data_IF_201471571377
#
_entry.id   IF_201471571377
#
_cell.length_a   1.000
_cell.length_b   1.000
_cell.length_c   1.000
_cell.angle_alpha   90.00
_cell.angle_beta   90.00
_cell.angle_gamma   90.00
#
_symmetry.space_group_name_H-M   'P 1'
#
loop_
_entity.id
_entity.type
_entity.pdbx_description
1 polymer ?
#
# COMPACT_ATOMS: atom_id res chain seq x y z
N UNK A 1 27.20 5.36 3.83
CA UNK A 1 26.53 5.34 2.64
C UNK A 1 25.29 4.52 2.85
N UNK A 2 24.02 4.98 2.08
CA UNK A 2 22.41 4.04 2.33
C UNK A 2 22.69 3.31 0.95
N UNK A 3 22.62 1.79 1.25
CA UNK A 3 22.08 1.10 0.56
C UNK A 3 20.53 0.30 0.44
N UNK A 4 20.25 0.92 -1.00
CA UNK A 4 18.80 -0.22 -1.46
C UNK A 4 18.82 -1.09 -1.49
N UNK A 5 18.23 -1.58 -1.11
CA UNK A 5 18.01 -3.43 -1.09
C UNK A 5 16.99 -3.76 -2.14
N UNK A 6 16.95 -4.54 -2.98
CA UNK A 6 15.97 -4.70 -4.08
C UNK A 6 15.98 -6.30 -3.99
N UNK A 7 14.43 -6.74 -3.75
CA UNK A 7 13.67 -7.66 -3.66
C UNK A 7 13.14 -7.97 -4.85
N UNK A 8 12.99 -9.51 -5.37
CA UNK A 8 12.30 -10.00 -6.42
C UNK A 8 11.51 -11.14 -6.78
N UNK A 9 10.36 -11.00 -6.74
CA UNK A 9 9.57 -12.15 -6.48
C UNK A 9 8.74 -12.53 -7.71
N UNK A 10 7.79 -13.75 -7.78
CA UNK A 10 6.87 -13.80 -8.65
C UNK A 10 5.15 -14.08 -7.87
N UNK A 11 4.19 -13.58 -8.61
CA UNK A 11 2.82 -13.37 -7.97
C UNK A 11 2.07 -14.21 -8.96
N UNK A 12 2.19 -15.34 -9.24
CA UNK A 12 1.65 -15.86 -10.70
C UNK A 12 2.24 -15.81 -11.44
N UNK A 13 2.05 -15.09 -12.89
CA UNK A 13 2.67 -14.98 -14.43
C UNK A 13 3.84 -13.24 -13.73
N UNK A 14 2.89 -13.03 -12.40
CA UNK A 14 3.51 -11.41 -12.54
C UNK A 14 4.61 -11.01 -11.82
N UNK A 15 5.78 -10.28 -12.48
CA UNK A 15 7.03 -10.20 -11.54
C UNK A 15 6.60 -8.87 -10.61
N UNK A 16 7.02 -9.41 -9.44
CA UNK A 16 6.82 -8.01 -8.50
C UNK A 16 8.21 -7.78 -7.78
N UNK A 17 8.32 -6.67 -7.58
CA UNK A 17 9.66 -6.18 -6.97
C UNK A 17 9.54 -5.47 -5.97
N UNK A 18 10.37 -5.63 -4.47
CA UNK A 18 10.40 -4.87 -3.87
C UNK A 18 11.53 -4.14 -3.45
N UNK A 19 11.67 -2.73 -3.24
CA UNK A 19 12.65 -1.96 -2.73
C UNK A 19 12.67 -1.18 -1.30
N UNK A 20 13.78 -1.05 -0.74
CA UNK A 20 13.62 -0.49 0.60
C UNK A 20 15.16 0.31 1.00
N UNK A 21 14.97 1.22 1.60
CA UNK A 21 16.26 1.71 2.02
C UNK A 21 17.02 3.62 1.37
N UNK A 22 15.77 3.42 -0.18
CA UNK A 22 16.10 4.52 -0.87
C UNK A 22 15.56 5.80 -0.43
N UNK A 23 13.69 5.57 -0.34
CA UNK A 23 12.94 6.86 0.04
C UNK A 23 12.58 6.60 1.18
N UNK A 24 12.03 7.73 1.56
CA UNK A 24 11.09 8.12 2.87
C UNK A 24 11.93 7.56 4.02
N UNK A 25 13.40 7.69 4.26
CA UNK A 25 14.03 7.09 5.11
C UNK A 25 13.44 7.56 6.43
N UNK A 26 12.59 8.74 7.01
CA UNK A 26 12.52 9.01 7.96
C UNK A 26 11.13 8.59 8.48
N UNK A 27 10.75 7.72 8.44
CA UNK A 27 9.75 7.01 8.18
C UNK A 27 10.24 5.28 8.93
N UNK A 28 9.40 4.96 9.91
CA UNK A 28 9.86 3.77 10.89
C UNK A 28 9.90 2.53 9.80
N UNK A 29 9.14 2.26 8.67
CA UNK A 29 8.99 1.39 7.48
C UNK A 29 9.02 2.03 5.82
N UNK A 30 10.18 1.77 5.32
CA UNK A 30 9.26 2.17 3.97
C UNK A 30 9.82 1.51 2.73
N UNK A 31 8.68 1.05 1.65
CA UNK A 31 9.28 0.28 0.56
C UNK A 31 8.74 0.93 -0.66
N UNK A 32 9.17 0.50 -1.70
CA UNK A 32 9.06 0.84 -3.24
C UNK A 32 8.17 -0.49 -3.72
N UNK A 33 6.95 -0.63 -3.84
CA UNK A 33 6.65 -1.96 -4.56
C UNK A 33 6.30 -1.75 -6.16
N UNK A 34 6.40 -2.65 -7.07
CA UNK A 34 6.27 -2.27 -8.38
C UNK A 34 6.14 -3.29 -9.11
N UNK A 35 5.33 -3.79 -10.02
CA UNK A 35 4.99 -4.57 -10.99
C UNK A 35 4.20 -4.21 -12.37
N UNK A 36 5.13 -3.91 -13.19
CA UNK A 36 5.63 -3.66 -14.65
C UNK A 36 6.00 -2.40 -14.27
N UNK A 37 4.51 -1.50 -14.84
CA UNK A 37 5.02 -0.07 -15.00
C UNK A 37 4.04 0.37 -13.88
N UNK A 38 3.07 -0.26 -13.03
CA UNK A 38 2.84 0.07 -11.49
C UNK A 38 3.54 0.17 -10.60
N UNK A 39 3.91 1.37 -9.69
CA UNK A 39 4.74 1.76 -8.72
C UNK A 39 4.57 1.95 -7.31
N UNK A 40 3.85 1.91 -6.45
CA UNK A 40 3.38 2.25 -4.84
C UNK A 40 4.62 2.79 -4.46
N UNK A 41 4.48 3.86 -3.64
CA UNK A 41 5.66 4.30 -2.22
C UNK A 41 4.53 3.71 -1.06
N UNK A 42 4.73 3.13 0.26
CA UNK A 42 4.65 2.78 1.12
C UNK A 42 5.05 3.28 2.30
N UNK A 43 4.49 3.73 3.01
CA UNK A 43 5.51 4.25 4.50
C UNK A 43 4.73 4.04 5.24
N UNK A 44 5.37 3.46 6.62
CA UNK A 44 4.80 3.03 8.42
C UNK A 44 5.59 4.11 8.74
N UNK A 45 4.29 4.76 9.98
CA UNK A 45 5.29 5.55 11.37
C UNK A 45 4.00 5.69 11.98
N UNK A 46 5.10 5.81 13.57
CA UNK A 46 4.13 5.31 14.59
C UNK A 46 4.51 6.74 15.29
N UNK A 47 3.48 7.08 16.39
CA UNK A 47 3.56 7.69 17.58
C UNK A 47 4.91 7.47 18.66
N UNK A 48 5.10 8.35 19.06
CA UNK A 48 6.35 8.39 19.85
C UNK A 48 5.45 8.04 21.37
N UNK A 49 4.74 8.55 21.39
CA UNK A 49 4.02 8.66 22.93
C UNK A 49 2.39 8.30 22.23
N UNK A 50 1.80 7.91 23.38
CA UNK A 50 0.26 7.73 23.90
C UNK A 50 -0.12 9.21 24.02
N UNK A 51 -1.24 9.28 23.48
CA UNK A 51 -1.99 10.36 23.92
C UNK A 51 -2.58 10.06 25.75
N UNK A 52 -2.69 10.88 26.66
CA UNK A 52 -3.06 10.52 28.13
C UNK A 52 -4.46 9.96 27.76
N UNK A 53 -5.47 9.39 28.41
CA UNK A 53 -6.88 8.79 28.12
C UNK A 53 -6.64 8.08 26.82
N UNK A 54 -5.80 7.89 25.94
CA UNK A 54 -6.39 6.86 24.87
C UNK A 54 -6.82 5.53 25.32
N UNK A 55 -7.59 5.18 24.89
CA UNK A 55 -8.59 3.72 25.33
C UNK A 55 -8.74 2.85 23.94
N UNK A 56 -8.52 3.34 22.42
CA UNK A 56 -8.51 2.82 21.50
C UNK A 56 -6.79 2.49 20.75
N UNK A 57 -7.16 1.83 19.96
CA UNK A 57 -5.42 1.60 18.78
C UNK A 57 -6.12 2.80 18.07
N UNK A 58 -5.37 4.11 17.29
CA UNK A 58 -5.21 4.81 16.28
C UNK A 58 -4.70 3.99 15.34
N UNK A 59 -5.15 3.43 14.10
CA UNK A 59 -4.71 3.29 12.91
C UNK A 59 -5.14 4.04 12.08
N UNK A 60 -4.71 4.78 11.40
CA UNK A 60 -4.83 5.46 10.03
C UNK A 60 -4.28 5.15 8.85
N UNK A 61 -4.38 4.16 7.69
CA UNK A 61 -4.71 3.91 6.05
C UNK A 61 -5.13 4.80 5.14
N UNK A 62 -4.01 5.74 4.67
CA UNK A 62 -4.45 6.16 3.31
C UNK A 62 -4.05 6.03 2.32
N UNK A 63 -4.59 5.68 1.26
CA UNK A 63 -4.44 4.85 -0.01
C UNK A 63 -5.03 6.30 -0.84
N UNK A 64 -3.22 6.73 -1.72
CA UNK A 64 -3.93 7.98 -2.87
C UNK A 64 -3.08 7.79 -4.61
N UNK A 65 -3.76 7.85 -5.15
CA UNK A 65 -3.71 7.77 -6.35
C UNK A 65 -3.63 9.17 -7.03
N UNK A 66 -2.16 9.47 -7.30
CA UNK A 66 -1.61 10.71 -7.75
C UNK A 66 -1.74 10.88 -9.17
N UNK A 67 -2.87 12.17 -9.70
CA UNK A 67 -3.41 12.49 -11.20
C UNK A 67 -1.88 12.26 -12.24
N UNK A 68 -0.72 12.51 -11.72
CA UNK A 68 0.74 12.42 -12.78
C UNK A 68 1.05 10.80 -12.85
N UNK A 69 0.29 9.82 -11.86
CA UNK A 69 1.03 8.35 -12.24
C UNK A 69 0.26 8.19 -13.22
N UNK A 70 -0.92 8.24 -13.85
CA UNK A 70 -1.51 7.76 -15.16
C UNK A 70 -0.94 9.31 -16.11
N UNK A 71 -0.05 10.11 -16.39
CA UNK A 71 0.30 11.13 -17.04
C UNK A 71 -0.56 12.13 -17.32
N UNK A 72 -1.47 12.54 -15.91
CA UNK A 72 -2.68 13.07 -16.23
C UNK A 72 -2.31 14.39 -15.43
N UNK A 73 -3.31 15.37 -15.29
CA UNK A 73 -2.97 16.92 -13.88
C UNK A 73 -4.92 16.51 -13.58
N UNK A 74 -5.00 17.51 -12.49
CA UNK A 74 -6.28 17.78 -11.94
C UNK A 74 -7.13 18.37 -13.09
N UNK A 75 -7.96 18.19 -13.20
CA UNK A 75 -9.17 18.60 -13.75
C UNK A 75 -9.77 19.97 -12.83
N UNK A 76 -10.97 20.32 -13.44
CA UNK A 76 -12.04 21.27 -12.76
C UNK A 76 -11.04 22.65 -12.54
N UNK A 77 -11.73 23.25 -11.98
CA UNK A 77 -11.65 24.98 -11.75
C UNK A 77 -10.28 25.07 -10.80
N UNK A 78 -10.25 24.41 -9.95
CA UNK A 78 -8.86 24.73 -9.23
C UNK A 78 -7.55 24.16 -9.40
N UNK A 79 -7.69 22.76 -10.87
CA UNK A 79 -5.96 22.78 -11.12
C UNK A 79 -5.18 21.96 -9.83
N UNK A 80 -6.04 21.15 -9.20
CA UNK A 80 -5.65 20.47 -7.76
C UNK A 80 -5.71 19.47 -7.19
N UNK A 81 -5.19 18.42 -6.76
CA UNK A 81 -5.59 17.23 -5.76
C UNK A 81 -6.27 17.97 -5.10
N UNK A 82 -7.74 17.12 -4.50
CA UNK A 82 -8.68 17.12 -3.70
C UNK A 82 -8.78 15.97 -2.38
N UNK A 83 -9.58 15.90 -1.98
CA UNK A 83 -10.07 14.90 -1.36
C UNK A 83 -10.03 13.39 -1.77
N UNK A 84 -9.82 12.30 -0.75
CA UNK A 84 -10.22 11.25 -1.52
C UNK A 84 -11.05 10.83 -2.09
N UNK A 85 -11.10 10.17 -3.44
CA UNK A 85 -12.35 9.46 -3.54
C UNK A 85 -12.86 8.34 -2.97
N UNK A 86 -14.04 7.90 -3.49
CA UNK A 86 -14.47 6.81 -3.28
C UNK A 86 -14.15 5.60 -2.86
N UNK A 87 -13.46 5.07 -4.12
CA UNK A 87 -12.19 4.47 -4.60
C UNK A 87 -11.00 4.45 -3.65
N UNK A 88 -10.27 5.19 -3.22
CA UNK A 88 -9.24 5.38 -2.62
C UNK A 88 -9.62 5.23 -0.71
N UNK A 89 -10.85 5.50 -0.43
CA UNK A 89 -11.22 5.30 0.22
C UNK A 89 -11.73 3.69 0.78
N UNK A 90 -12.04 3.37 -0.31
CA UNK A 90 -12.87 1.89 -0.11
C UNK A 90 -11.19 0.78 0.20
N UNK A 91 -10.23 1.09 -0.70
CA UNK A 91 -8.99 0.72 -1.33
C UNK A 91 -8.15 0.70 0.40
N UNK A 92 -8.27 1.91 1.00
CA UNK A 92 -7.78 2.32 2.62
C UNK A 92 -8.72 1.08 3.18
N UNK A 93 -9.49 1.04 3.33
CA UNK A 93 -10.46 -0.22 4.40
C UNK A 93 -10.04 -1.40 4.04
N UNK A 94 -10.12 -1.63 2.91
CA UNK A 94 -9.49 -3.06 2.62
C UNK A 94 -7.85 -3.41 3.01
N UNK A 95 -7.25 -2.23 2.57
CA UNK A 95 -6.42 -2.58 3.62
C UNK A 95 -6.02 -2.66 5.18
N UNK A 96 -6.73 -1.75 5.33
CA UNK A 96 -6.97 -1.58 7.07
C UNK A 96 -7.71 -2.27 8.17
N UNK A 97 -8.53 -3.22 7.22
CA UNK A 97 -9.27 -4.20 7.67
C UNK A 97 -8.51 -6.19 8.68
N UNK A 98 -7.35 -6.43 7.35
CA UNK A 98 -6.71 -7.59 7.46
C UNK A 98 -5.62 -7.57 8.89
N UNK A 99 -4.90 -5.80 8.43
CA UNK A 99 -3.83 -5.75 9.02
C UNK A 99 -4.30 -5.61 10.45
N UNK A 100 -5.64 -4.86 11.08
CA UNK A 100 -5.92 -4.32 12.08
C UNK A 100 -5.42 -5.01 13.63
N UNK A 101 -6.10 -6.15 13.08
CA UNK A 101 -6.41 -7.71 14.51
C UNK A 101 -4.61 -8.10 14.29
N UNK A 102 -3.89 -7.75 13.66
CA UNK A 102 -2.23 -8.09 13.80
C UNK A 102 -1.68 -7.53 14.75
N UNK A 103 -2.33 -6.50 15.32
CA UNK A 103 -1.34 -5.61 16.64
C UNK A 103 -1.92 -5.89 17.40
N UNK A 104 -0.90 -5.88 18.65
CA UNK A 104 -0.99 -6.44 19.70
C UNK A 104 -2.23 -6.01 20.86
N UNK A 105 -3.01 -6.52 21.14
CA UNK A 105 -3.65 -6.29 22.56
C UNK A 105 -2.60 -5.19 23.43
N UNK A 106 -3.77 -3.91 23.96
CA UNK A 106 -2.75 -2.77 24.67
C UNK A 106 -1.71 -1.96 23.73
N UNK A 107 -1.36 -1.93 22.22
CA UNK A 107 -1.07 -1.31 21.65
C UNK A 107 -1.60 0.10 21.18
N UNK A 108 -1.50 1.09 21.97
CA UNK A 108 -2.09 2.29 21.76
C UNK A 108 -1.38 3.73 21.07
N UNK A 109 0.07 3.73 20.80
CA UNK A 109 0.50 4.05 19.75
C UNK A 109 -0.51 4.37 18.30
N UNK A 110 -0.22 5.58 18.31
CA UNK A 110 -0.54 5.93 16.83
C UNK A 110 -0.25 5.32 15.63
N UNK A 111 -0.80 4.88 14.79
CA UNK A 111 0.15 4.30 13.65
C UNK A 111 -0.56 5.04 12.14
N UNK A 112 0.11 5.67 10.83
CA UNK A 112 -0.09 5.92 10.04
C UNK A 112 1.02 5.15 8.99
N UNK A 113 -0.17 4.68 7.96
CA UNK A 113 0.72 3.97 6.63
C UNK A 113 -0.43 4.93 6.15
N UNK A 114 0.80 5.27 4.82
CA UNK A 114 0.27 6.12 3.66
C UNK A 114 0.72 5.03 2.48
N UNK A 115 0.12 5.15 1.29
CA UNK A 115 0.59 4.25 0.33
C UNK A 115 0.33 5.53 -0.89
N UNK A 116 0.92 5.69 -1.67
CA UNK A 116 0.78 6.26 -2.61
C UNK A 116 1.26 5.82 -3.89
N UNK A 117 0.06 5.81 -5.24
CA UNK A 117 0.38 4.99 -6.36
C UNK A 117 1.36 5.69 -7.01
N UNK A 118 2.79 6.28 -7.44
CA UNK A 118 3.44 7.07 -8.22
C UNK A 118 3.65 6.45 -9.54
N UNK A 119 3.08 5.93 -10.18
CA UNK A 119 3.40 5.43 -11.70
C UNK A 119 1.97 4.28 -11.65
N UNK A 120 1.47 4.47 -12.57
CA UNK A 120 0.32 3.24 -12.98
C UNK A 120 0.20 2.97 -14.54
N UNK A 121 0.36 1.49 -15.11
CA UNK A 121 0.94 1.48 -16.41
C UNK A 121 -0.91 1.29 -16.75
N UNK A 122 -1.48 1.33 -16.30
CA UNK A 122 -3.19 0.42 -16.81
C UNK A 122 -3.58 -0.74 -16.85
N UNK A 123 -2.40 -1.27 -16.35
CA UNK A 123 -2.58 -3.30 -17.13
C UNK A 123 -3.03 -3.60 -15.44
N UNK A 124 -1.38 -3.65 -14.47
CA UNK A 124 -1.33 -4.13 -13.03
C UNK A 124 -2.53 -3.23 -12.48
N UNK A 125 -3.44 -3.49 -11.32
CA UNK A 125 -3.89 -3.01 -10.62
C UNK A 125 -3.25 -2.63 -8.90
N UNK A 126 -3.06 -1.32 -9.14
CA UNK A 126 -2.37 -1.32 -7.93
C UNK A 126 -2.74 -1.39 -6.31
N UNK A 127 -3.78 -1.76 -5.99
CA UNK A 127 -4.76 -2.25 -4.87
C UNK A 127 -4.41 -3.77 -4.50
N UNK A 128 -3.87 -4.54 -5.95
CA UNK A 128 -3.28 -5.84 -5.33
C UNK A 128 -1.71 -5.64 -4.90
N UNK A 129 -1.18 -4.65 -4.99
CA UNK A 129 0.57 -4.60 -4.68
C UNK A 129 -0.18 -3.58 -2.88
N UNK A 130 -1.26 -3.13 -3.11
CA UNK A 130 -0.90 -2.51 -1.37
C UNK A 130 -0.96 -2.72 -0.36
N UNK A 131 -1.72 -4.04 -0.30
CA UNK A 131 -1.51 -5.18 1.02
C UNK A 131 -0.53 -5.54 0.90
N UNK A 132 0.16 -5.95 0.04
CA UNK A 132 2.23 -6.68 0.14
C UNK A 132 2.65 -5.42 0.89
N UNK A 133 2.59 -4.14 -0.05
CA UNK A 133 3.45 -2.74 0.42
C UNK A 133 3.70 -2.84 1.41
N UNK A 134 1.89 -2.69 2.26
CA UNK A 134 1.81 -2.32 4.10
C UNK A 134 2.32 -3.57 4.60
N UNK A 135 2.42 -4.61 4.21
CA UNK A 135 3.08 -6.06 5.17
C UNK A 135 4.52 -5.48 5.33
N UNK A 136 5.04 -5.40 3.79
CA UNK A 136 6.41 -5.26 3.88
C UNK A 136 7.23 -4.17 5.00
N UNK A 137 5.99 -2.95 4.59
CA UNK A 137 6.84 -1.78 5.46
C UNK A 137 6.22 -1.67 6.37
N UNK A 138 5.84 -2.55 7.09
CA UNK A 138 5.43 -2.24 8.76
C UNK A 138 6.69 -3.78 9.43
N UNK A 139 7.21 -5.01 8.81
CA UNK A 139 8.11 -5.38 9.03
C UNK A 139 8.88 -5.43 8.73
N UNK A 140 9.19 -3.92 8.26
CA UNK A 140 10.66 -3.22 8.22
C UNK A 140 10.53 -2.66 9.20
N UNK A 141 9.55 -1.99 9.83
CA UNK A 141 9.10 -0.91 10.79
C UNK A 141 9.64 -1.21 12.19
N UNK A 142 10.08 -0.41 13.55
CA UNK A 142 9.61 -0.56 14.59
C UNK A 142 8.28 -0.89 15.65
N UNK A 143 7.61 -1.15 14.52
CA UNK A 143 5.70 -1.43 14.76
C UNK A 143 5.70 -2.71 15.20
N UNK A 144 5.10 -2.82 15.97
CA UNK A 144 5.08 -4.08 17.01
C UNK A 144 3.59 -4.77 15.53
N UNK A 145 4.09 -5.74 14.86
CA UNK A 145 3.25 -6.59 13.80
C UNK A 145 3.10 -7.70 13.99
N UNK A 146 2.60 -8.62 14.21
CA UNK A 146 2.43 -10.07 14.52
C UNK A 146 1.66 -10.69 12.88
N UNK A 147 2.38 -10.59 12.14
CA UNK A 147 2.68 -11.47 10.96
C UNK A 147 3.05 -11.15 9.71
N UNK A 148 2.80 -11.58 8.02
CA UNK A 148 2.72 -11.02 7.03
C UNK A 148 1.24 -11.16 6.23
N UNK A 149 0.27 -9.84 5.69
CA UNK A 149 -0.27 -10.02 5.03
C UNK A 149 -0.27 -9.89 3.53
N UNK A 150 -1.05 -10.50 2.50
CA UNK A 150 -0.95 -10.50 1.37
C UNK A 150 -2.60 -10.58 0.89
N UNK A 151 -2.78 -9.15 -0.08
CA UNK A 151 -4.10 -9.38 -1.22
C UNK A 151 -3.80 -9.76 -2.54
N UNK A 152 -4.97 -10.77 -3.05
CA UNK A 152 -4.86 -10.90 -4.12
C UNK A 152 -6.54 -10.79 -4.62
N UNK A 153 -6.75 -10.30 -6.03
CA UNK A 153 -7.71 -10.68 -6.65
C UNK A 153 -8.04 -11.68 -7.33
N UNK A 154 -8.72 -12.60 -7.69
CA UNK A 154 -8.74 -13.69 -8.00
C UNK A 154 -10.20 -13.71 -9.38
N UNK A 155 -9.57 -13.68 -10.32
CA UNK A 155 -10.61 -13.69 -11.74
C UNK A 155 -11.23 -15.08 -11.98
N UNK A 156 -12.14 -15.43 -12.51
CA UNK A 156 -12.74 -16.87 -13.35
C UNK A 156 -13.35 -16.81 -14.64
N UNK A 157 -11.74 -16.84 -15.49
CA UNK A 157 -12.02 -16.50 -16.74
C UNK A 157 -11.46 -17.96 -17.56
N UNK A 158 -12.63 -18.02 -18.58
CA UNK A 158 -12.66 -19.50 -19.34
C UNK A 158 -12.74 -20.85 -18.82
N UNK A 159 -13.33 -20.63 -17.46
CA UNK A 159 -13.04 -21.98 -16.76
C UNK A 159 -11.87 -22.09 -15.86
N UNK A 160 -10.73 -21.33 -16.00
CA UNK A 160 -9.67 -21.22 -14.91
C UNK A 160 -9.79 -20.17 -13.69
N UNK A 161 -8.92 -20.36 -12.92
CA UNK A 161 -8.96 -19.29 -11.77
C UNK A 161 -7.57 -18.39 -12.40
N UNK A 162 -7.32 -17.50 -11.97
CA UNK A 162 -6.33 -15.99 -12.95
C UNK A 162 -6.17 -15.44 -11.55
N UNK A 163 -4.84 -15.66 -10.94
CA UNK A 163 -4.37 -14.21 -9.84
C UNK A 163 -4.06 -13.02 -10.69
N UNK A 164 -4.64 -11.83 -10.22
CA UNK A 164 -4.52 -10.51 -10.67
C UNK A 164 -4.76 -10.38 -11.72
N UNK A 165 -5.91 -10.55 -12.66
CA UNK A 165 -6.35 -10.48 -13.79
C UNK A 165 -5.63 -9.02 -14.13
N UNK A 166 -5.48 -8.77 -15.22
CA UNK A 166 -5.42 -7.45 -15.77
C UNK A 166 -6.10 -6.88 -16.32
N UNK A 167 -6.51 -5.46 -16.11
CA UNK A 167 -7.50 -4.41 -16.96
C UNK A 167 -8.33 -5.34 -17.86
N UNK A 168 -7.64 -5.75 -19.32
CA UNK A 168 -8.21 -6.14 -19.82
C UNK A 168 -8.78 -7.42 -19.57
N UNK A 169 -8.48 -8.38 -18.85
CA UNK A 169 -8.80 -9.29 -18.51
C UNK A 169 -10.18 -9.65 -17.56
N UNK A 170 -10.54 -8.17 -16.74
CA UNK A 170 -11.82 -8.31 -16.26
C UNK A 170 -12.91 -7.48 -16.82
N UNK A 171 -12.41 -6.95 -18.44
CA UNK A 171 -13.93 -6.60 -19.25
C UNK A 171 -14.05 -7.92 -20.01
#
# INVERSE_FOLDING_TARGET
MFEEKIYGFNLGDQKVKISTGKIARQAGGSVVVQCGGTVLLVTATRSKDVKEGQDFFPLTVDYIEKFYASGKFPGGFIKRESKPSTDEVLISRLVDRPIRPLFPEGFLNAVHIVITVVSYDEINQPENLATIGVSAALGLSDIPFAGTVAGVTVGYIDGQYILNPTTEQLE
#
